data_IF_654674755215
#
_entry.id   IF_654674755215
#
_cell.length_a   1.000
_cell.length_b   1.000
_cell.length_c   1.000
_cell.angle_alpha   90.00
_cell.angle_beta   90.00
_cell.angle_gamma   90.00
#
_symmetry.space_group_name_H-M   'P 1'
#
loop_
_entity.id
_entity.type
_entity.pdbx_description
1 polymer ?
#
# COMPACT_ATOMS: atom_id res chain seq x y z
N UNK A 1 -1.02 -17.80 -6.51
CA UNK A 1 -0.97 -17.45 -8.10
C UNK A 1 -1.41 -17.82 -9.27
N UNK A 2 -2.34 -17.66 -10.32
CA UNK A 2 -2.28 -19.13 -11.13
C UNK A 2 -1.25 -18.70 -12.33
N UNK A 3 -1.21 -19.80 -12.65
CA UNK A 3 0.58 -19.43 -13.77
C UNK A 3 -0.34 -19.32 -15.02
N UNK A 4 -0.62 -18.00 -15.24
CA UNK A 4 -1.21 -17.86 -16.74
C UNK A 4 0.11 -18.11 -17.99
N UNK A 5 1.26 -17.76 -17.41
CA UNK A 5 2.51 -18.25 -18.30
C UNK A 5 2.29 -19.79 -18.80
N UNK A 6 1.99 -20.73 -19.88
CA UNK A 6 1.71 -21.70 -20.03
C UNK A 6 0.32 -22.39 -20.46
N UNK A 7 -0.40 -20.93 -20.42
CA UNK A 7 -2.25 -21.41 -20.36
C UNK A 7 -2.48 -21.67 -21.95
N UNK A 8 -1.83 -21.40 -22.84
CA UNK A 8 -2.49 -21.49 -24.69
C UNK A 8 -1.62 -22.81 -24.49
N UNK A 9 -0.52 -23.02 -24.51
CA UNK A 9 -0.02 -24.35 -24.16
C UNK A 9 -1.16 -25.58 -23.81
N UNK A 10 -1.59 -25.32 -22.74
CA UNK A 10 -2.18 -26.30 -21.92
C UNK A 10 -3.56 -26.69 -22.78
N UNK A 11 -4.30 -25.34 -23.45
CA UNK A 11 -5.22 -25.52 -24.22
C UNK A 11 -4.68 -26.52 -25.61
N UNK A 12 -3.63 -26.06 -26.30
CA UNK A 12 -3.49 -26.89 -27.62
C UNK A 12 -3.16 -28.30 -26.99
N UNK A 13 -2.79 -28.69 -25.75
CA UNK A 13 -2.60 -30.31 -25.32
C UNK A 13 -3.67 -30.62 -24.86
N UNK A 14 -4.67 -30.20 -24.37
CA UNK A 14 -6.03 -30.55 -23.97
C UNK A 14 -6.84 -30.35 -25.39
N UNK A 15 -6.67 -29.68 -26.24
CA UNK A 15 -7.67 -29.41 -27.40
C UNK A 15 -7.11 -31.24 -28.05
N UNK A 16 -5.88 -31.13 -28.36
CA UNK A 16 -5.17 -32.14 -29.03
C UNK A 16 -5.54 -33.30 -28.16
N UNK A 17 -5.62 -33.81 -27.28
CA UNK A 17 -6.29 -34.86 -26.23
C UNK A 17 -7.71 -35.16 -27.07
N UNK A 18 -8.34 -34.69 -27.03
CA UNK A 18 -9.61 -35.04 -27.77
C UNK A 18 -9.87 -34.45 -29.20
N UNK A 19 -8.69 -34.51 -30.05
CA UNK A 19 -8.66 -35.17 -31.31
C UNK A 19 -9.33 -33.83 -32.18
N UNK A 20 -9.32 -32.70 -31.31
CA UNK A 20 -10.14 -31.33 -32.29
C UNK A 20 -9.31 -30.82 -32.83
N UNK A 21 -9.51 -29.78 -33.98
CA UNK A 21 -8.76 -29.23 -34.84
C UNK A 21 -8.51 -27.66 -34.39
N UNK A 22 -8.05 -27.32 -34.10
CA UNK A 22 -7.87 -25.52 -34.08
C UNK A 22 -9.24 -24.94 -34.64
N UNK A 23 -9.79 -25.06 -35.98
CA UNK A 23 -10.86 -25.15 -37.20
C UNK A 23 -12.15 -25.34 -36.18
N UNK A 24 -12.22 -26.79 -35.66
CA UNK A 24 -13.39 -27.44 -35.06
C UNK A 24 -13.52 -26.56 -33.72
N UNK A 25 -12.56 -26.48 -33.26
CA UNK A 25 -12.36 -26.06 -31.83
C UNK A 25 -13.23 -24.00 -31.88
N UNK A 26 -12.64 -23.76 -32.60
CA UNK A 26 -12.84 -22.87 -32.71
C UNK A 26 -13.69 -21.99 -33.08
N UNK A 27 -14.86 -23.00 -34.18
CA UNK A 27 -16.26 -23.07 -34.35
C UNK A 27 -16.74 -23.22 -32.72
N UNK A 28 -16.77 -24.14 -31.78
CA UNK A 28 -17.88 -24.57 -30.91
C UNK A 28 -17.56 -23.01 -29.24
N UNK A 29 -16.02 -22.56 -29.79
CA UNK A 29 -16.78 -21.53 -29.41
C UNK A 29 -17.09 -19.91 -29.74
N UNK A 30 -17.35 -20.20 -30.93
CA UNK A 30 -17.59 -18.83 -31.60
C UNK A 30 -16.65 -18.16 -31.93
N UNK A 31 -15.65 -18.21 -32.33
CA UNK A 31 -14.04 -17.78 -32.96
C UNK A 31 -13.82 -17.82 -34.39
N UNK A 32 -12.57 -17.10 -34.28
CA UNK A 32 -11.46 -17.53 -35.58
C UNK A 32 -10.77 -18.52 -35.60
N UNK A 33 -10.25 -19.64 -36.41
CA UNK A 33 -9.13 -20.19 -35.94
C UNK A 33 -7.51 -19.75 -35.97
N UNK A 34 -7.70 -18.47 -36.46
CA UNK A 34 -6.52 -17.59 -36.24
C UNK A 34 -6.47 -17.02 -34.62
N UNK A 35 -7.37 -16.90 -34.05
CA UNK A 35 -7.86 -16.52 -32.02
C UNK A 35 -7.09 -17.60 -31.78
N UNK A 36 -7.89 -18.75 -32.13
CA UNK A 36 -7.22 -20.48 -31.84
C UNK A 36 -5.62 -20.78 -31.73
N UNK A 37 -4.96 -20.23 -33.01
CA UNK A 37 -3.79 -20.39 -33.03
C UNK A 37 -2.89 -19.00 -32.68
N UNK A 38 -3.34 -17.65 -32.19
CA UNK A 38 -2.24 -16.88 -31.54
C UNK A 38 -2.52 -17.28 -30.09
N UNK A 39 -3.78 -18.06 -29.43
CA UNK A 39 -3.24 -18.06 -28.25
C UNK A 39 -2.40 -19.41 -27.55
N UNK A 40 -2.35 -20.49 -28.72
CA UNK A 40 -1.59 -21.74 -28.57
C UNK A 40 -0.49 -21.20 -28.77
N UNK A 41 -0.45 -20.51 -29.68
CA UNK A 41 1.28 -19.88 -29.62
C UNK A 41 1.69 -19.05 -28.74
N UNK A 42 0.64 -17.92 -27.93
CA UNK A 42 1.59 -17.34 -26.74
C UNK A 42 1.47 -15.90 -27.10
N UNK A 43 1.09 -15.61 -28.45
CA UNK A 43 0.78 -14.63 -28.86
C UNK A 43 -0.31 -13.79 -28.24
N UNK A 44 -1.26 -14.16 -27.74
CA UNK A 44 -1.99 -13.56 -26.88
C UNK A 44 -2.88 -14.35 -26.34
N UNK A 45 -4.23 -14.00 -25.80
CA UNK A 45 -5.03 -14.68 -24.64
C UNK A 45 -6.08 -14.95 -25.29
N UNK A 46 -7.27 -15.79 -25.07
CA UNK A 46 -8.56 -15.82 -24.93
C UNK A 46 -9.02 -15.01 -24.09
N UNK A 47 -9.93 -14.37 -24.43
CA UNK A 47 -11.25 -13.43 -23.90
C UNK A 47 -11.01 -14.28 -23.04
N UNK A 48 -11.01 -13.30 -21.30
CA UNK A 48 -11.31 -13.91 -19.93
C UNK A 48 -13.03 -14.74 -20.12
N UNK A 49 -13.76 -13.79 -20.72
CA UNK A 49 -15.27 -14.96 -20.94
C UNK A 49 -15.46 -15.76 -21.57
N UNK A 50 -14.43 -16.31 -22.48
CA UNK A 50 -14.44 -17.30 -23.24
C UNK A 50 -13.80 -18.54 -22.26
N UNK A 51 -13.17 -18.20 -21.33
CA UNK A 51 -12.36 -18.93 -19.95
C UNK A 51 -13.40 -20.26 -19.74
N UNK A 52 -14.54 -20.01 -18.99
CA UNK A 52 -15.28 -20.99 -18.40
C UNK A 52 -15.99 -21.97 -19.76
N UNK A 53 -16.34 -21.45 -21.11
CA UNK A 53 -16.48 -21.99 -22.31
C UNK A 53 -15.36 -23.38 -22.93
N UNK A 54 -13.92 -22.55 -22.70
CA UNK A 54 -12.74 -23.54 -23.04
C UNK A 54 -12.62 -24.59 -22.28
N UNK A 55 -12.66 -24.14 -20.64
CA UNK A 55 -12.99 -25.10 -19.94
C UNK A 55 -14.01 -26.17 -19.42
N UNK A 56 -15.23 -25.54 -20.23
CA UNK A 56 -15.89 -26.87 -20.47
C UNK A 56 -16.30 -27.64 -21.86
N UNK A 57 -15.64 -26.77 -22.98
CA UNK A 57 -15.31 -27.93 -24.02
C UNK A 57 -13.97 -28.87 -23.66
N UNK A 58 -13.05 -28.39 -23.12
CA UNK A 58 -12.02 -28.84 -23.02
C UNK A 58 -12.08 -30.17 -21.92
N UNK A 59 -13.29 -30.15 -20.91
CA UNK A 59 -14.00 -31.51 -19.72
C UNK A 59 -12.76 -30.94 -18.93
N UNK A 60 -12.34 -29.66 -18.62
CA UNK A 60 -11.55 -29.73 -17.69
C UNK A 60 -11.99 -28.59 -16.36
N UNK A 61 -11.81 -28.96 -15.44
CA UNK A 61 -12.09 -27.70 -14.38
C UNK A 61 -11.49 -26.02 -14.67
N UNK A 62 -11.69 -24.65 -14.29
CA UNK A 62 -11.12 -23.83 -14.59
C UNK A 62 -9.64 -24.14 -13.88
N UNK A 63 -9.70 -24.55 -12.69
CA UNK A 63 -7.91 -24.97 -11.82
C UNK A 63 -7.39 -25.75 -12.96
N UNK A 64 -7.82 -26.60 -14.01
CA UNK A 64 -6.83 -27.55 -14.35
C UNK A 64 -6.63 -26.74 -15.59
N UNK A 65 -7.16 -25.71 -16.29
CA UNK A 65 -6.72 -25.33 -17.41
C UNK A 65 -5.92 -24.39 -16.78
N UNK A 66 -5.65 -23.64 -16.08
CA UNK A 66 -4.57 -22.82 -15.50
C UNK A 66 -3.40 -23.80 -14.52
N UNK A 67 -3.21 -25.29 -15.02
CA UNK A 67 -2.76 -26.45 -14.31
C UNK A 67 -2.34 -27.19 -12.97
N UNK A 68 -3.61 -26.50 -12.70
CA UNK A 68 -3.52 -27.00 -10.72
C UNK A 68 -4.25 -28.26 -11.20
N UNK A 69 -4.40 -29.62 -10.40
CA UNK A 69 -5.03 -30.70 -10.67
C UNK A 69 -6.07 -30.61 -9.65
N UNK A 70 -7.07 -30.99 -8.92
CA UNK A 70 -8.03 -30.90 -8.45
C UNK A 70 -8.11 -32.34 -7.11
N UNK A 71 -6.86 -33.75 -8.00
CA UNK A 71 -7.11 -34.74 -7.46
C UNK A 71 -5.70 -35.08 -6.68
N UNK A 72 -4.93 -34.02 -6.14
CA UNK A 72 -3.19 -34.45 -5.25
C UNK A 72 -3.22 -33.70 -4.09
N UNK A 73 -4.59 -32.92 -3.59
CA UNK A 73 -3.98 -32.00 -2.63
C UNK A 73 -5.61 -32.43 -1.48
N UNK A 74 -6.44 -34.09 -1.67
CA UNK A 74 -6.77 -34.45 -0.57
C UNK A 74 -5.92 -35.52 0.57
N UNK A 75 -5.18 -34.31 1.07
CA UNK A 75 -4.33 -34.97 2.09
C UNK A 75 -5.00 -34.42 3.56
N UNK A 76 -5.46 -35.60 4.47
CA UNK A 76 -5.87 -35.81 5.42
C UNK A 76 -5.12 -34.93 6.30
N UNK A 77 -5.06 -33.51 6.71
CA UNK A 77 -4.39 -32.43 7.38
C UNK A 77 -4.49 -33.34 8.55
N UNK A 78 -3.39 -34.06 9.54
CA UNK A 78 -3.27 -34.56 10.85
C UNK A 78 -4.09 -33.12 11.48
N UNK A 79 -4.63 -32.69 12.38
CA UNK A 79 -5.15 -31.73 13.09
C UNK A 79 -4.12 -31.09 13.49
N UNK A 80 -3.95 -29.76 13.52
CA UNK A 80 -3.16 -29.47 14.28
C UNK A 80 -3.54 -29.43 16.07
N UNK A 81 -1.96 -29.42 16.60
CA UNK A 81 -2.43 -29.67 18.29
C UNK A 81 -2.79 -28.65 19.20
N UNK A 82 -3.94 -28.00 18.85
CA UNK A 82 -4.28 -26.56 19.69
C UNK A 82 -4.34 -27.30 21.25
N UNK A 83 -3.63 -26.14 22.08
CA UNK A 83 -3.70 -26.08 23.54
C UNK A 83 -5.03 -26.49 23.66
N UNK A 84 -5.44 -27.34 24.77
CA UNK A 84 -6.80 -27.44 25.60
C UNK A 84 -7.35 -26.19 26.06
N UNK A 85 -6.38 -25.19 26.53
CA UNK A 85 -6.87 -24.35 26.75
C UNK A 85 -6.57 -22.85 26.28
N UNK A 86 -6.73 -21.32 26.39
CA UNK A 86 -5.91 -20.31 25.96
C UNK A 86 -6.68 -19.33 27.15
N UNK A 87 -6.10 -19.11 28.20
CA UNK A 87 -5.92 -18.10 28.82
C UNK A 87 -7.84 -18.59 30.00
N UNK A 88 -8.76 -17.84 30.33
CA UNK A 88 -9.74 -18.68 30.76
C UNK A 88 -10.48 -19.73 29.66
N UNK A 89 -10.14 -19.57 28.59
CA UNK A 89 -10.85 -20.18 27.75
C UNK A 89 -10.46 -22.07 27.63
N UNK A 90 -11.71 -22.81 27.15
CA UNK A 90 -11.24 -24.29 26.64
C UNK A 90 -11.48 -24.32 25.04
N UNK A 91 -10.60 -25.15 25.07
CA UNK A 91 -10.83 -25.65 23.15
C UNK A 91 -12.11 -26.45 23.08
N UNK A 92 -12.79 -26.10 22.17
CA UNK A 92 -14.54 -26.35 21.65
C UNK A 92 -14.33 -27.27 20.48
N UNK A 93 -13.18 -27.44 19.99
CA UNK A 93 -13.64 -27.77 18.32
C UNK A 93 -12.24 -27.57 17.51
N UNK A 94 -11.70 -27.96 16.53
CA UNK A 94 -11.28 -27.74 15.13
C UNK A 94 -11.39 -27.84 13.90
N UNK A 95 -11.14 -27.55 12.70
CA UNK A 95 -11.25 -27.82 11.53
C UNK A 95 -10.13 -27.18 11.01
N UNK A 96 -9.03 -27.77 10.04
CA UNK A 96 -8.88 -26.77 8.95
C UNK A 96 -7.66 -25.75 9.68
N UNK A 97 -6.83 -26.35 10.98
CA UNK A 97 -6.07 -25.74 11.10
C UNK A 97 -6.41 -24.32 12.04
N UNK A 98 -7.59 -24.36 12.67
CA UNK A 98 -8.76 -23.35 13.01
C UNK A 98 -9.31 -23.63 14.25
N UNK A 99 -9.26 -23.53 15.20
CA UNK A 99 -9.86 -24.16 16.56
C UNK A 99 -10.60 -22.61 17.31
N UNK A 100 -12.07 -23.23 17.77
CA UNK A 100 -12.78 -22.72 18.43
C UNK A 100 -11.95 -22.69 20.07
N UNK A 101 -12.45 -22.05 21.10
CA UNK A 101 -12.13 -21.66 22.19
C UNK A 101 -13.08 -21.04 22.89
N UNK A 102 -14.43 -21.43 24.09
CA UNK A 102 -14.82 -21.05 24.56
C UNK A 102 -14.82 -21.01 26.46
N UNK A 103 -15.75 -19.71 27.30
CA UNK A 103 -16.10 -20.69 28.54
C UNK A 103 -17.22 -20.86 28.73
N UNK A 104 -17.65 -21.85 27.86
CA UNK A 104 -19.43 -22.55 27.89
C UNK A 104 -18.60 -23.72 27.00
N UNK A 105 -19.64 -24.97 26.92
CA UNK A 105 -19.69 -25.92 26.22
C UNK A 105 -19.88 -26.07 24.98
N UNK A 106 -19.56 -26.23 24.14
CA UNK A 106 -19.99 -26.69 22.50
C UNK A 106 -19.89 -28.13 22.51
N UNK A 107 -20.77 -28.05 21.29
CA UNK A 107 -20.63 -29.52 19.97
C UNK A 107 -20.21 -29.31 19.05
N UNK A 108 -19.15 -29.81 18.40
CA UNK A 108 -18.87 -29.05 16.49
C UNK A 108 -19.27 -30.75 15.90
N UNK A 109 -20.20 -30.33 14.78
CA UNK A 109 -20.49 -31.16 13.90
C UNK A 109 -20.70 -30.60 12.60
N UNK A 110 -20.32 -31.12 11.31
CA UNK A 110 -19.97 -31.16 10.12
C UNK A 110 -19.28 -29.33 9.91
N UNK A 111 -18.24 -28.87 10.74
CA UNK A 111 -17.33 -27.46 10.42
C UNK A 111 -17.95 -27.03 11.52
N UNK A 112 -19.33 -26.99 11.91
CA UNK A 112 -20.28 -25.92 12.95
C UNK A 112 -19.98 -26.62 14.43
N UNK A 113 -19.70 -25.49 15.47
CA UNK A 113 -20.17 -25.74 16.69
C UNK A 113 -20.93 -24.94 17.29
N UNK A 114 -21.61 -25.72 17.72
CA UNK A 114 -23.15 -24.66 19.01
C UNK A 114 -23.40 -25.12 19.96
N UNK A 115 -23.61 -24.34 21.01
CA UNK A 115 -23.32 -23.58 22.23
C UNK A 115 -25.02 -24.10 22.50
N UNK A 116 -24.85 -24.23 24.71
CA UNK A 116 -25.64 -24.47 25.19
C UNK A 116 -26.47 -23.35 24.96
N UNK A 117 -26.36 -22.15 24.92
CA UNK A 117 -26.63 -20.79 24.84
C UNK A 117 -27.22 -20.17 23.90
N UNK A 118 -27.41 -20.86 22.92
CA UNK A 118 -28.02 -21.09 21.12
C UNK A 118 -26.74 -20.55 20.23
N UNK A 119 -25.83 -19.70 21.19
CA UNK A 119 -24.57 -19.38 20.20
C UNK A 119 -24.24 -20.19 19.48
N UNK A 120 -23.25 -20.01 17.88
CA UNK A 120 -23.25 -20.71 16.97
C UNK A 120 -21.78 -20.44 16.42
N UNK A 121 -20.82 -21.75 15.63
CA UNK A 121 -19.44 -21.13 15.19
C UNK A 121 -19.65 -22.24 13.94
N UNK A 122 -18.88 -21.69 12.38
CA UNK A 122 -19.13 -22.49 11.80
C UNK A 122 -17.37 -22.03 11.24
N UNK A 123 -16.65 -23.18 11.33
CA UNK A 123 -15.26 -22.65 11.48
C UNK A 123 -14.60 -23.05 10.22
N UNK A 124 -15.43 -23.20 8.81
CA UNK A 124 -14.84 -23.39 7.63
C UNK A 124 -15.54 -21.99 7.16
N UNK A 125 -16.20 -21.17 7.76
CA UNK A 125 -16.90 -19.68 7.10
C UNK A 125 -16.18 -18.70 8.16
N UNK A 126 -15.69 -19.73 8.98
CA UNK A 126 -14.89 -18.29 10.11
C UNK A 126 -16.08 -17.57 11.01
N UNK A 127 -17.40 -17.97 10.92
CA UNK A 127 -18.38 -17.31 11.64
C UNK A 127 -18.86 -17.68 13.17
N UNK A 128 -18.63 -16.42 13.68
CA UNK A 128 -19.57 -16.72 15.06
C UNK A 128 -20.85 -16.02 15.12
N UNK A 129 -21.70 -16.80 15.55
CA UNK A 129 -23.31 -15.74 15.70
C UNK A 129 -22.96 -16.21 17.49
N UNK A 130 -22.42 -15.08 18.01
CA UNK A 130 -22.47 -15.19 19.95
C UNK A 130 -24.35 -14.80 20.05
N UNK A 131 -24.87 -15.60 20.56
CA UNK A 131 -26.56 -15.09 21.22
C UNK A 131 -26.66 -15.00 22.92
N UNK A 132 -25.19 -15.49 23.53
CA UNK A 132 -25.04 -15.34 24.77
C UNK A 132 -24.20 -14.33 25.43
N UNK A 133 -24.01 -14.69 27.31
CA UNK A 133 -22.51 -13.66 27.46
C UNK A 133 -21.24 -14.22 27.54
N UNK A 134 -21.41 -15.60 27.08
CA UNK A 134 -20.10 -16.51 27.20
C UNK A 134 -19.34 -16.19 26.21
N UNK A 135 -18.04 -15.98 26.16
CA UNK A 135 -16.76 -15.25 25.67
C UNK A 135 -16.33 -16.84 24.74
N UNK A 136 -16.42 -16.56 23.68
CA UNK A 136 -16.02 -17.51 22.34
C UNK A 136 -15.26 -16.57 21.17
N UNK A 137 -14.50 -17.44 20.98
CA UNK A 137 -13.26 -17.09 19.84
C UNK A 137 -13.15 -18.15 18.89
N UNK A 138 -12.06 -17.28 18.36
CA UNK A 138 -11.34 -18.47 17.01
C UNK A 138 -10.13 -18.26 17.34
N UNK A 139 -9.22 -19.28 16.93
CA UNK A 139 -7.75 -19.69 16.94
C UNK A 139 -6.99 -20.15 15.75
N UNK A 140 -5.67 -19.89 15.00
CA UNK A 140 -5.30 -20.65 14.10
C UNK A 140 -3.75 -21.56 14.35
N UNK A 141 -3.64 -22.26 13.73
CA UNK A 141 -2.35 -22.83 13.89
C UNK A 141 -1.46 -22.88 13.71
N UNK A 142 -1.45 -21.85 12.56
CA UNK A 142 -0.31 -20.29 12.42
C UNK A 142 0.00 -19.38 14.18
N UNK A 143 -0.87 -19.65 14.99
CA UNK A 143 -0.48 -18.54 16.83
C UNK A 143 0.90 -19.34 17.03
N UNK A 144 0.57 -20.75 17.06
CA UNK A 144 1.03 -21.84 17.95
C UNK A 144 2.43 -21.94 17.30
N UNK A 145 2.37 -22.34 15.96
CA UNK A 145 3.51 -22.93 15.11
C UNK A 145 5.02 -22.06 15.18
N UNK A 146 5.00 -20.85 15.64
CA UNK A 146 6.25 -20.21 16.48
C UNK A 146 6.37 -20.54 17.53
N UNK A 147 6.63 -21.39 17.83
CA UNK A 147 6.92 -21.53 19.76
C UNK A 147 7.57 -22.92 18.89
N UNK A 148 8.65 -23.41 18.36
CA UNK A 148 9.76 -24.93 18.13
C UNK A 148 9.83 -25.09 19.53
N UNK A 149 9.78 -25.24 20.66
CA UNK A 149 10.84 -26.14 21.65
C UNK A 149 10.58 -25.35 23.20
N UNK A 150 9.80 -26.36 23.54
CA UNK A 150 10.05 -26.52 25.14
C UNK A 150 11.55 -26.82 25.62
N UNK A 151 11.68 -26.00 27.20
CA UNK A 151 12.73 -26.19 28.38
C UNK A 151 11.75 -25.88 29.15
N UNK A 152 11.83 -26.97 30.18
CA UNK A 152 11.63 -27.72 31.26
C UNK A 152 12.02 -26.35 32.61
N UNK A 153 10.89 -26.23 33.36
CA UNK A 153 10.54 -25.77 34.61
C UNK A 153 11.87 -25.83 35.53
N UNK A 154 12.90 -24.79 35.99
CA UNK A 154 12.74 -24.75 37.59
C UNK A 154 12.75 -23.22 37.78
N UNK A 155 12.36 -23.15 39.45
CA UNK A 155 11.65 -22.01 40.12
C UNK A 155 13.29 -21.86 40.60
N UNK A 156 13.12 -20.08 40.69
CA UNK A 156 13.69 -19.44 42.36
C UNK A 156 13.60 -17.77 42.18
N UNK A 157 13.40 -17.26 42.54
CA UNK A 157 13.00 -15.81 43.76
C UNK A 157 14.07 -14.89 43.39
N UNK A 158 13.69 -13.84 43.44
CA UNK A 158 13.93 -12.68 44.54
C UNK A 158 14.93 -11.04 44.03
N UNK A 159 14.00 -9.98 44.00
CA UNK A 159 14.22 -8.73 44.93
C UNK A 159 14.48 -7.74 43.72
N UNK A 160 13.15 -6.66 43.62
CA UNK A 160 13.45 -5.44 43.58
C UNK A 160 14.86 -4.57 43.74
N UNK A 161 14.12 -3.40 42.78
CA UNK A 161 14.87 -2.04 42.66
C UNK A 161 14.00 -0.55 41.81
N UNK A 162 13.66 0.23 42.72
CA UNK A 162 12.53 0.98 42.24
C UNK A 162 13.57 2.23 41.96
N UNK A 163 12.81 2.93 41.28
CA UNK A 163 12.69 4.60 40.91
C UNK A 163 13.30 5.61 39.90
N UNK A 164 12.72 6.45 39.93
CA UNK A 164 12.87 7.57 38.68
C UNK A 164 12.04 8.68 37.89
N UNK A 165 11.76 9.09 38.07
CA UNK A 165 10.58 10.10 37.42
C UNK A 165 11.10 11.42 36.78
N UNK A 166 10.48 11.23 35.80
CA UNK A 166 10.04 13.14 34.98
C UNK A 166 9.63 13.24 34.01
N UNK A 167 8.52 13.82 33.92
CA UNK A 167 7.93 14.59 33.26
C UNK A 167 7.79 14.64 31.72
N UNK A 168 7.26 14.21 30.44
CA UNK A 168 6.87 15.15 29.68
C UNK A 168 5.79 14.94 29.30
N UNK A 169 4.58 15.56 28.97
CA UNK A 169 2.88 15.73 28.58
C UNK A 169 3.11 15.61 26.96
N UNK A 170 2.63 13.99 26.90
CA UNK A 170 2.35 13.82 25.41
C UNK A 170 1.04 13.94 24.99
N UNK A 171 0.58 14.23 24.01
CA UNK A 171 -0.96 14.56 23.48
C UNK A 171 -1.33 12.45 23.46
N UNK A 172 -2.11 12.33 24.78
CA UNK A 172 -3.23 11.33 25.00
C UNK A 172 -3.33 11.08 23.31
N UNK A 173 -3.82 9.81 23.01
CA UNK A 173 -4.31 9.20 21.66
C UNK A 173 -4.89 8.27 22.02
N UNK A 174 -5.36 8.00 23.16
CA UNK A 174 -6.20 6.96 23.38
C UNK A 174 -7.29 6.35 22.23
N UNK A 175 -7.06 5.98 20.87
CA UNK A 175 -7.90 5.28 20.35
C UNK A 175 -8.40 3.70 20.80
N UNK A 176 -9.08 3.47 21.61
CA UNK A 176 -9.48 2.05 22.20
C UNK A 176 -10.47 1.27 21.07
N UNK A 177 -10.41 0.45 20.28
CA UNK A 177 -10.44 -0.23 19.62
C UNK A 177 -9.25 -1.59 18.65
N UNK A 178 -9.27 -2.99 18.99
CA UNK A 178 -7.82 -3.38 18.62
C UNK A 178 -8.25 -3.22 17.11
N UNK A 179 -7.62 -2.48 16.27
CA UNK A 179 -7.77 -2.54 14.57
C UNK A 179 -6.35 -3.94 14.35
N UNK A 180 -7.02 -4.77 14.06
CA UNK A 180 -6.13 -5.86 13.01
C UNK A 180 -4.51 -5.44 12.87
N UNK A 181 -4.06 -5.73 13.12
CA UNK A 181 -2.49 -5.50 13.06
C UNK A 181 -2.08 -6.68 11.74
N UNK A 182 -1.54 -6.36 10.60
CA UNK A 182 -0.70 -7.37 10.29
C UNK A 182 0.62 -6.75 9.74
N UNK A 183 1.40 -7.94 10.22
CA UNK A 183 3.20 -7.75 10.32
C UNK A 183 3.50 -9.35 8.74
N UNK A 184 3.95 -8.59 7.74
CA UNK A 184 5.02 -9.27 6.76
C UNK A 184 6.47 -9.17 7.11
N UNK A 185 7.09 -10.20 7.63
CA UNK A 185 8.32 -10.53 7.52
C UNK A 185 8.33 -11.44 5.98
N UNK A 186 9.40 -10.41 5.30
CA UNK A 186 10.02 -11.08 3.73
C UNK A 186 10.47 -12.52 3.47
N UNK A 187 10.93 -13.16 4.85
CA UNK A 187 11.79 -14.46 5.12
C UNK A 187 11.63 -15.20 4.73
N UNK A 188 11.21 -15.76 3.13
CA UNK A 188 10.87 -17.28 3.13
C UNK A 188 11.96 -17.86 2.01
N UNK A 189 13.19 -16.27 1.38
CA UNK A 189 14.08 -17.24 0.91
C UNK A 189 15.19 -16.16 1.34
N UNK A 190 16.95 -16.80 1.47
CA UNK A 190 17.83 -16.21 1.47
C UNK A 190 18.54 -15.01 0.65
N UNK A 191 17.48 -15.33 -0.87
CA UNK A 191 17.84 -14.28 -1.60
C UNK A 191 17.43 -13.52 -2.21
N UNK A 192 16.43 -12.45 -1.09
CA UNK A 192 15.56 -11.35 -1.51
C UNK A 192 16.31 -10.26 -2.06
N UNK A 193 16.29 -9.56 -2.54
CA UNK A 193 16.93 -8.39 -2.64
C UNK A 193 16.82 -7.24 -1.76
N UNK A 194 17.58 -6.52 -0.78
CA UNK A 194 17.73 -5.49 -0.13
C UNK A 194 17.06 -4.57 -1.12
N UNK A 195 15.74 -4.14 -0.17
CA UNK A 195 14.84 -3.18 -0.32
C UNK A 195 15.61 -1.70 -0.22
N UNK A 196 15.43 -0.51 -1.44
CA UNK A 196 16.00 0.46 -1.23
C UNK A 196 15.04 1.39 -2.59
N UNK A 197 13.35 0.97 -2.46
CA UNK A 197 13.06 1.47 -3.46
C UNK A 197 11.17 1.59 -3.26
N UNK A 198 10.39 2.62 -2.91
CA UNK A 198 9.36 1.91 -2.47
C UNK A 198 7.96 2.47 -3.70
N UNK A 199 7.39 1.64 -4.42
CA UNK A 199 6.29 1.96 -4.81
C UNK A 199 5.06 2.01 -4.52
N UNK A 200 4.16 2.69 -3.92
CA UNK A 200 2.97 3.11 -2.96
C UNK A 200 1.77 3.74 -4.08
N UNK A 201 0.81 3.07 -4.05
CA UNK A 201 -0.16 3.28 -4.43
C UNK A 201 -1.85 3.18 -3.16
N UNK A 202 -2.49 4.36 -2.93
CA UNK A 202 -3.36 4.17 -1.85
C UNK A 202 -4.74 5.09 -2.03
N UNK A 203 -5.45 3.59 -2.06
CA UNK A 203 -7.04 4.77 -1.90
C UNK A 203 -7.93 4.79 -0.62
N UNK A 204 -8.23 6.25 -0.57
CA UNK A 204 -9.12 6.93 0.78
C UNK A 204 -8.47 7.23 1.67
N UNK A 205 -8.60 7.38 2.58
CA UNK A 205 -8.00 7.67 4.11
C UNK A 205 -7.17 7.10 4.81
N UNK A 206 -6.14 6.93 3.67
CA UNK A 206 -5.11 5.75 4.08
C UNK A 206 -3.91 6.63 4.37
N UNK A 207 -3.15 6.61 6.16
CA UNK A 207 -1.66 7.16 6.63
C UNK A 207 -1.19 6.17 5.77
N UNK A 208 0.63 6.57 5.46
CA UNK A 208 1.54 6.11 5.21
C UNK A 208 2.91 6.56 5.78
N UNK A 209 3.45 5.67 6.66
CA UNK A 209 4.94 6.28 7.17
C UNK A 209 5.68 5.29 7.34
N UNK A 210 6.58 5.75 6.56
CA UNK A 210 8.34 5.22 6.21
C UNK A 210 9.12 5.68 7.37
N UNK A 211 9.69 4.76 8.55
CA UNK A 211 10.60 4.87 9.23
C UNK A 211 11.56 4.47 9.46
N UNK A 212 12.51 5.19 9.55
CA UNK A 212 14.55 4.38 9.49
C UNK A 212 13.93 3.76 10.21
N UNK A 213 14.95 2.60 10.71
CA UNK A 213 15.08 1.46 11.73
C UNK A 213 15.59 0.75 11.18
N UNK A 214 17.11 0.25 11.94
CA UNK A 214 18.24 -0.43 11.61
C UNK A 214 18.02 -1.87 11.62
N UNK A 215 16.90 -1.56 12.93
CA UNK A 215 17.27 -3.20 13.73
C UNK A 215 16.11 -4.15 13.26
N UNK A 216 14.70 -3.35 12.20
CA UNK A 216 13.59 -3.82 11.88
C UNK A 216 13.39 -3.54 10.04
N UNK A 217 14.85 -4.15 9.59
CA UNK A 217 15.47 -4.05 9.00
C UNK A 217 14.36 -4.36 7.14
N UNK A 218 13.05 -5.16 7.42
CA UNK A 218 12.57 -5.81 6.61
C UNK A 218 10.98 -6.33 6.57
N UNK A 219 10.65 -4.99 7.66
CA UNK A 219 9.18 -5.00 8.60
C UNK A 219 8.18 -3.97 7.54
N UNK A 220 7.08 -4.62 7.13
CA UNK A 220 6.00 -3.30 7.20
C UNK A 220 4.53 -3.95 8.15
N UNK A 221 4.09 -3.03 8.79
CA UNK A 221 2.87 -2.67 9.32
C UNK A 221 1.70 -2.75 8.55
N UNK A 222 0.83 -3.24 8.52
CA UNK A 222 -0.71 -2.39 8.30
C UNK A 222 -1.74 -2.78 9.05
N UNK A 223 -2.26 -1.56 8.99
CA UNK A 223 -3.47 -1.54 10.12
C UNK A 223 -4.66 -0.55 9.50
N UNK A 224 -6.08 -1.41 9.48
CA UNK A 224 -7.10 -0.98 9.38
C UNK A 224 -8.37 -1.46 9.46
N UNK A 225 -9.26 -0.60 8.61
CA UNK A 225 -10.51 -1.27 8.05
C UNK A 225 -10.49 -2.24 7.43
N UNK A 226 -11.24 -3.67 7.96
CA UNK A 226 -11.37 -4.60 6.88
C UNK A 226 -11.45 -4.46 5.10
N UNK A 227 -11.93 -3.74 4.61
CA UNK A 227 -12.30 -3.07 3.49
C UNK A 227 -10.86 -2.85 3.03
N UNK A 228 -10.08 -1.95 3.58
CA UNK A 228 -8.31 -1.80 3.65
C UNK A 228 -8.03 -2.79 3.93
N UNK A 229 -7.44 -3.66 4.67
CA UNK A 229 -6.82 -4.88 5.06
C UNK A 229 -7.42 -5.80 3.95
N UNK A 230 -8.30 -5.96 3.20
CA UNK A 230 -8.84 -6.80 1.82
C UNK A 230 -7.68 -6.21 0.75
N UNK A 231 -7.82 -4.83 0.20
CA UNK A 231 -7.64 -4.54 -0.81
C UNK A 231 -6.14 -4.33 -0.54
N UNK A 232 -5.30 -4.30 0.55
CA UNK A 232 -3.63 -4.28 0.29
C UNK A 232 -3.09 -5.40 -0.27
N UNK A 233 -2.49 -5.02 -1.63
CA UNK A 233 -1.67 -6.38 -1.82
C UNK A 233 -0.60 -5.29 -1.89
N UNK A 234 0.77 -5.99 -1.18
CA UNK A 234 2.19 -6.02 -0.83
C UNK A 234 3.12 -6.50 -1.37
N UNK A 235 4.26 -6.37 -2.69
CA UNK A 235 4.46 -7.51 -3.22
C UNK A 235 6.46 -6.93 -3.51
N UNK A 236 7.11 -7.84 -3.49
CA UNK A 236 8.60 -7.26 -3.82
C UNK A 236 9.00 -7.88 -4.83
N UNK A 237 9.44 -6.53 -6.13
CA UNK A 237 9.73 -6.82 -7.16
C UNK A 237 11.07 -5.77 -7.25
N UNK A 238 12.02 -7.59 -7.18
CA UNK A 238 13.91 -7.14 -7.10
C UNK A 238 13.96 -6.54 -5.81
N UNK A 239 14.69 -4.98 -6.03
CA UNK A 239 14.61 -3.94 -4.67
C UNK A 239 13.64 -3.16 -4.37
N UNK A 240 12.56 -3.35 -5.15
CA UNK A 240 11.25 -2.13 -5.24
C UNK A 240 10.43 -3.05 -4.12
N UNK A 241 9.61 -2.11 -3.51
CA UNK A 241 8.62 -2.69 -2.65
C UNK A 241 7.36 -2.21 -3.38
N UNK A 242 6.76 -2.85 -4.15
CA UNK A 242 5.18 -2.30 -4.37
C UNK A 242 4.29 -2.72 -2.75
N UNK A 243 3.53 -1.53 -2.64
CA UNK A 243 2.71 -1.46 -2.14
C UNK A 243 1.22 -1.10 -2.72
N UNK A 244 -0.21 -1.74 -2.93
CA UNK A 244 -1.21 -0.77 -3.38
C UNK A 244 -2.53 -1.50 -2.50
N UNK A 245 -3.27 -0.24 -2.65
CA UNK A 245 -4.22 -0.21 -1.77
C UNK A 245 -5.93 0.08 -2.82
N UNK A 246 -6.16 -1.19 -3.94
CA UNK A 246 -6.70 -1.04 -4.87
C UNK A 246 -8.07 -1.17 -5.02
N UNK A 247 -9.19 -0.72 -5.72
CA UNK A 247 -10.42 -1.83 -5.50
C UNK A 247 -10.89 -2.63 -6.03
N UNK A 248 -10.66 -3.67 -5.58
CA UNK A 248 -11.01 -5.50 -6.31
C UNK A 248 -12.22 -5.05 -6.96
N UNK A 249 -12.48 -5.15 -8.32
CA UNK A 249 -13.56 -5.15 -9.49
C UNK A 249 -15.38 -4.75 -8.77
N UNK A 250 -15.37 -3.30 -9.37
CA UNK A 250 -16.97 -2.99 -9.42
C UNK A 250 -17.70 -3.86 -9.60
N UNK A 251 -18.57 -4.63 -8.08
CA UNK A 251 -19.63 -4.96 -8.21
C UNK A 251 -19.84 -4.83 -7.29
N UNK A 252 -20.97 -4.42 -6.15
CA UNK A 252 -22.12 -4.04 -5.34
C UNK A 252 -21.98 -3.54 -3.99
N UNK A 253 -20.92 -2.94 -3.97
CA UNK A 253 -20.30 -1.80 -3.10
C UNK A 253 -20.91 -1.15 -2.67
N UNK A 254 -21.93 -0.54 -1.77
CA UNK A 254 -22.33 1.28 -0.85
C UNK A 254 -20.77 1.59 -0.80
N UNK A 255 -20.81 2.76 -0.70
CA UNK A 255 -19.54 3.40 -0.52
C UNK A 255 -19.31 3.27 1.15
N UNK A 256 -18.20 2.53 1.25
CA UNK A 256 -17.83 2.28 2.90
C UNK A 256 -16.50 3.05 2.94
N UNK A 257 -16.06 3.52 4.17
CA UNK A 257 -14.64 4.33 4.20
C UNK A 257 -13.54 3.32 4.25
N UNK A 258 -13.06 3.54 3.41
CA UNK A 258 -11.34 2.69 3.36
C UNK A 258 -10.66 3.29 4.04
N UNK A 259 -10.23 3.27 5.41
CA UNK A 259 -9.57 3.52 6.02
C UNK A 259 -8.33 2.74 6.73
N UNK A 260 -6.59 3.34 6.83
CA UNK A 260 -5.97 2.25 7.01
C UNK A 260 -4.52 3.05 7.30
N UNK A 261 -3.51 2.47 7.98
CA UNK A 261 -2.41 2.84 7.96
C UNK A 261 -1.53 2.24 7.75
N UNK A 262 -0.29 2.26 6.91
CA UNK A 262 0.98 1.47 6.34
C UNK A 262 1.89 2.04 7.23
N UNK A 263 3.04 1.19 7.72
CA UNK A 263 3.97 1.42 8.26
C UNK A 263 5.60 0.54 7.72
N UNK A 264 6.09 1.36 6.79
CA UNK A 264 7.31 1.03 5.98
C UNK A 264 8.59 0.96 6.89
N UNK A 265 9.28 0.41 7.80
CA UNK A 265 10.74 0.12 8.36
C UNK A 265 11.16 -0.13 6.90
N UNK A 266 12.21 1.19 6.79
CA UNK A 266 13.49 1.35 5.94
C UNK A 266 14.95 0.98 5.93
N UNK A 267 15.05 0.10 5.26
CA UNK A 267 16.90 -0.64 6.04
C UNK A 267 17.78 0.49 6.31
N UNK A 268 17.54 1.62 5.64
CA UNK A 268 18.55 2.70 5.07
C UNK A 268 17.71 3.92 5.46
N UNK A 269 18.66 5.05 5.52
CA UNK A 269 18.36 6.26 5.75
C UNK A 269 18.01 7.01 4.28
N UNK A 270 19.22 6.67 3.57
CA UNK A 270 18.91 6.71 2.41
C UNK A 270 18.64 5.70 1.15
N UNK A 271 17.69 5.74 0.37
CA UNK A 271 17.06 5.38 -0.14
C UNK A 271 16.96 5.61 -1.71
N UNK A 272 17.02 4.55 -2.58
CA UNK A 272 17.38 5.02 -4.39
C UNK A 272 15.70 5.77 -4.95
N UNK A 273 14.31 5.12 -4.83
CA UNK A 273 13.67 6.38 -5.45
C UNK A 273 12.23 5.56 -4.50
N UNK A 274 11.40 6.53 -4.36
CA UNK A 274 9.94 6.31 -3.49
C UNK A 274 9.08 6.92 -5.00
N UNK A 275 7.83 6.26 -4.97
CA UNK A 275 6.67 6.36 -6.16
C UNK A 275 5.16 6.60 -5.06
N UNK A 276 5.03 7.53 -4.84
CA UNK A 276 3.76 7.64 -4.09
C UNK A 276 2.69 8.39 -5.03
N UNK A 277 1.14 7.09 -4.79
CA UNK A 277 -0.16 8.16 -5.41
C UNK A 277 -0.92 7.75 -4.45
N UNK A 278 -1.46 8.68 -3.77
CA UNK A 278 -2.95 9.10 -3.28
C UNK A 278 -3.45 9.49 -3.36
N UNK A 279 -4.92 8.75 -3.41
CA UNK A 279 -6.02 9.25 -4.23
C UNK A 279 -7.21 9.43 -2.54
N UNK A 280 -7.76 10.56 -2.59
CA UNK A 280 -8.64 10.61 -1.25
C UNK A 280 -8.12 11.38 -0.29
N UNK A 281 -7.70 11.14 1.02
CA UNK A 281 -7.61 12.16 1.64
C UNK A 281 -6.56 11.30 2.82
N UNK A 282 -5.63 10.16 2.08
CA UNK A 282 -4.53 9.64 2.88
C UNK A 282 -3.01 10.35 2.93
N UNK A 283 -2.61 10.52 3.57
CA UNK A 283 -1.14 11.09 4.07
C UNK A 283 0.63 10.27 3.92
N UNK A 284 1.00 11.03 3.47
CA UNK A 284 2.25 10.17 3.70
C UNK A 284 3.55 11.03 4.86
N UNK A 285 4.08 10.07 5.82
CA UNK A 285 5.35 11.23 6.22
C UNK A 285 6.23 10.08 6.03
N UNK A 286 7.16 10.66 5.31
CA UNK A 286 8.99 9.53 5.45
C UNK A 286 9.68 10.66 6.24
N UNK A 287 10.66 9.58 7.06
CA UNK A 287 11.62 10.16 7.84
C UNK A 287 12.91 9.92 6.92
N UNK A 288 12.22 9.11 5.81
CA UNK A 288 13.65 8.84 5.63
C UNK A 288 13.83 9.48 3.53
N UNK A 289 15.37 9.58 3.39
CA UNK A 289 15.72 10.77 2.33
C UNK A 289 15.52 10.09 1.05
N UNK A 290 15.54 9.86 -0.14
CA UNK A 290 15.26 9.64 -1.55
C UNK A 290 15.46 10.22 -2.43
N UNK A 291 16.73 9.54 -3.19
CA UNK A 291 17.63 10.25 -4.43
C UNK A 291 16.35 10.46 -5.37
N UNK A 292 15.49 9.98 -5.94
CA UNK A 292 14.74 9.99 -7.12
C UNK A 292 13.28 9.90 -6.21
N UNK A 293 12.22 10.75 -6.19
CA UNK A 293 10.72 10.78 -6.02
C UNK A 293 9.43 11.45 -6.37
N UNK A 294 8.81 10.42 -7.01
CA UNK A 294 7.85 11.19 -7.75
C UNK A 294 6.40 10.44 -7.45
N UNK A 295 6.08 11.83 -6.57
CA UNK A 295 4.97 12.48 -5.36
C UNK A 295 3.73 12.67 -5.81
N UNK A 296 2.46 11.44 -6.15
CA UNK A 296 0.91 12.33 -6.37
C UNK A 296 0.27 12.72 -5.70
N UNK A 297 -0.71 13.84 -5.63
CA UNK A 297 -1.70 13.63 -4.55
C UNK A 297 -2.68 14.02 -5.79
N UNK A 298 -4.25 12.94 -5.41
CA UNK A 298 -5.46 13.26 -5.83
C UNK A 298 -6.47 13.34 -4.78
N UNK A 299 -7.21 14.65 -4.55
CA UNK A 299 -7.90 15.13 -3.21
C UNK A 299 -7.15 15.91 -2.25
N UNK A 300 -6.88 15.57 -0.91
CA UNK A 300 -7.35 16.57 0.62
C UNK A 300 -5.78 15.71 1.19
N UNK A 301 -4.96 15.18 1.08
CA UNK A 301 -4.39 14.05 1.78
C UNK A 301 -2.76 14.60 1.55
N UNK A 302 -2.08 15.14 2.62
CA UNK A 302 -0.82 15.86 2.75
C UNK A 302 0.70 14.75 2.31
N UNK A 303 1.63 15.25 1.84
CA UNK A 303 2.88 14.53 1.74
C UNK A 303 3.85 15.13 2.39
N UNK A 304 4.60 14.65 3.43
CA UNK A 304 5.74 15.15 4.51
C UNK A 304 7.17 14.45 4.29
N UNK A 305 7.85 14.90 3.82
CA UNK A 305 9.78 14.25 2.99
C UNK A 305 10.55 14.72 3.48
N UNK A 306 11.29 13.54 4.06
CA UNK A 306 12.93 14.71 4.32
C UNK A 306 13.55 14.98 3.44
N UNK A 307 14.39 14.51 2.86
CA UNK A 307 15.21 15.29 1.41
C UNK A 307 14.87 13.83 0.33
N UNK A 308 14.58 14.47 -0.54
CA UNK A 308 14.24 13.95 -1.87
C UNK A 308 15.48 14.96 -3.06
N UNK A 309 15.84 14.13 -3.94
CA UNK A 309 16.43 14.23 -5.25
C UNK A 309 15.29 14.11 -6.27
N UNK A 310 15.72 14.85 -7.42
CA UNK A 310 14.79 14.60 -8.63
C UNK A 310 13.45 14.42 -8.43
N UNK A 311 12.71 15.45 -7.81
CA UNK A 311 11.23 15.44 -7.44
C UNK A 311 10.22 15.94 -8.35
N UNK A 312 9.92 14.82 -8.49
CA UNK A 312 8.31 15.37 -9.34
C UNK A 312 7.28 15.64 -8.28
N UNK A 313 6.41 16.79 -7.79
CA UNK A 313 5.55 16.66 -7.47
C UNK A 313 4.03 17.46 -8.20
N UNK A 314 3.03 16.30 -8.07
CA UNK A 314 1.65 17.00 -8.51
C UNK A 314 0.80 16.64 -7.56
N UNK A 315 0.18 18.04 -6.93
CA UNK A 315 -1.16 18.22 -6.62
C UNK A 315 -2.40 18.43 -7.54
N UNK A 316 -3.17 17.70 -7.40
CA UNK A 316 -4.61 17.64 -7.63
C UNK A 316 -5.69 18.11 -6.36
N UNK A 317 -6.03 19.12 -6.46
CA UNK A 317 -6.82 18.83 -5.14
C UNK A 317 -6.44 20.05 -4.11
N UNK A 318 -6.43 20.19 -2.77
CA UNK A 318 -6.20 20.64 -1.93
C UNK A 318 -5.36 20.16 -0.90
N UNK A 319 -4.52 19.17 -1.41
CA UNK A 319 -3.46 18.76 -0.25
C UNK A 319 -1.89 19.02 -0.36
N UNK A 320 -1.24 18.86 0.32
CA UNK A 320 0.01 19.73 0.71
C UNK A 320 0.72 18.95 0.74
N UNK A 321 2.27 19.55 0.20
CA UNK A 321 3.40 18.91 0.13
C UNK A 321 4.27 19.74 1.07
N UNK A 322 5.34 19.22 2.26
CA UNK A 322 6.24 19.51 2.37
C UNK A 322 7.54 19.12 2.14
N UNK A 323 8.48 19.59 2.24
CA UNK A 323 10.17 18.80 2.51
C UNK A 323 11.15 19.52 3.39
N UNK A 324 11.64 19.21 4.45
CA UNK A 324 13.33 19.63 5.08
C UNK A 324 13.84 20.15 4.21
N UNK A 325 14.38 19.10 2.63
CA UNK A 325 15.12 19.84 1.65
C UNK A 325 15.40 18.97 0.45
N UNK A 326 14.68 19.78 -0.65
CA UNK A 326 14.57 19.03 -1.91
C UNK A 326 16.03 20.01 -3.03
N UNK A 327 16.01 18.69 -4.21
CA UNK A 327 17.58 19.13 -5.16
C UNK A 327 16.93 18.61 -6.42
N UNK A 328 16.61 19.78 -6.81
CA UNK A 328 15.97 19.58 -8.40
C UNK A 328 14.48 19.25 -8.36
N UNK A 329 13.56 19.88 -8.50
CA UNK A 329 12.16 19.67 -8.57
C UNK A 329 11.23 20.63 -9.68
N UNK A 330 10.32 19.50 -9.86
CA UNK A 330 9.25 19.60 -11.22
C UNK A 330 7.66 19.92 -9.88
N UNK A 331 7.37 20.88 -9.21
CA UNK A 331 6.66 21.09 -8.73
C UNK A 331 4.93 21.51 -9.81
N UNK A 332 4.20 20.72 -9.94
CA UNK A 332 2.76 20.74 -10.20
C UNK A 332 1.41 21.35 -9.26
N UNK A 333 1.14 21.97 -9.39
CA UNK A 333 -0.20 22.46 -8.44
C UNK A 333 -1.42 22.75 -9.10
N UNK A 334 -2.25 21.81 -9.02
CA UNK A 334 -4.03 21.93 -10.01
C UNK A 334 -4.91 21.73 -8.98
N UNK A 335 -5.22 23.32 -8.43
CA UNK A 335 -6.22 23.78 -7.25
C UNK A 335 -5.73 24.22 -5.81
N UNK A 336 -6.12 24.36 -4.73
CA UNK A 336 -5.85 25.19 -3.92
C UNK A 336 -4.92 24.47 -3.03
N UNK A 337 -3.91 23.39 -2.92
CA UNK A 337 -2.78 23.00 -2.09
C UNK A 337 -1.87 23.54 -2.53
N UNK A 338 -0.64 23.38 -1.40
CA UNK A 338 0.62 24.44 -1.14
C UNK A 338 1.80 23.55 -1.39
N UNK A 339 2.83 23.87 -1.15
CA UNK A 339 3.99 23.60 -1.67
C UNK A 339 5.09 24.18 -0.28
N UNK A 340 5.41 23.79 0.31
CA UNK A 340 6.25 24.01 0.95
C UNK A 340 7.91 23.54 1.08
N UNK A 341 9.00 23.94 0.82
CA UNK A 341 10.20 23.51 0.87
C UNK A 341 11.02 24.47 2.11
N UNK A 342 11.78 23.62 2.34
CA UNK A 342 12.45 24.55 4.30
C UNK A 342 14.26 24.88 3.58
N UNK A 343 14.50 23.75 2.58
CA UNK A 343 15.92 24.33 1.80
C UNK A 343 16.03 23.51 0.40
N UNK A 344 15.74 24.59 -0.63
CA UNK A 344 16.36 24.02 -1.89
C UNK A 344 17.84 24.53 -2.43
N UNK A 345 17.24 23.16 -3.35
CA UNK A 345 19.08 23.36 -4.38
C UNK A 345 19.14 22.74 -5.45
N UNK A 346 19.61 23.24 -6.42
CA UNK A 346 19.69 23.29 -7.88
C UNK A 346 18.59 23.72 -8.72
N UNK A 347 18.06 22.87 -9.75
CA UNK A 347 16.81 23.35 -10.78
C UNK A 347 15.67 23.00 -10.20
N UNK A 348 14.25 24.35 -10.36
CA UNK A 348 13.17 24.40 -10.02
C UNK A 348 12.38 24.59 -11.52
N UNK A 349 11.04 23.79 -11.61
CA UNK A 349 10.15 23.85 -12.55
C UNK A 349 8.71 23.94 -11.60
N UNK A 350 7.90 24.64 -11.14
CA UNK A 350 6.99 25.34 -10.35
C UNK A 350 5.75 25.45 -11.73
N UNK A 351 4.94 25.27 -11.69
CA UNK A 351 3.42 25.47 -12.57
C UNK A 351 2.35 25.52 -11.41
N UNK A 352 1.39 26.32 -11.74
CA UNK A 352 0.12 26.93 -10.43
C UNK A 352 -0.96 26.87 -11.53
N UNK A 353 -2.01 26.15 -11.20
CA UNK A 353 -3.44 26.39 -11.71
C UNK A 353 -4.73 26.68 -10.83
N UNK A 354 -4.52 27.79 -10.29
CA UNK A 354 -5.56 27.86 -9.00
C UNK A 354 -4.93 28.52 -7.95
N UNK A 355 -5.34 28.42 -6.45
CA UNK A 355 -5.23 29.30 -5.82
C UNK A 355 -3.96 28.57 -4.54
N UNK A 356 -3.23 27.55 -5.09
CA UNK A 356 -2.33 26.91 -4.38
C UNK A 356 -1.09 27.72 -4.17
N UNK A 357 -0.48 28.06 -3.40
CA UNK A 357 0.49 28.84 -2.90
C UNK A 357 2.40 27.88 -2.61
N UNK A 358 3.22 28.37 -2.88
CA UNK A 358 4.71 27.81 -3.11
C UNK A 358 6.22 28.60 -1.82
N UNK A 359 6.23 27.98 -1.15
CA UNK A 359 7.14 28.69 0.21
C UNK A 359 8.25 27.96 -0.01
N UNK A 360 9.49 28.74 -0.56
CA UNK A 360 10.82 27.87 -0.28
C UNK A 360 11.80 29.17 1.08
N UNK A 361 11.88 28.35 2.23
CA UNK A 361 11.98 29.25 2.59
C UNK A 361 13.74 29.20 3.32
N UNK A 362 14.48 28.92 1.99
CA UNK A 362 15.87 29.11 2.47
C UNK A 362 16.94 27.97 1.07
N UNK A 363 17.59 28.64 1.02
CA UNK A 363 18.45 27.75 -0.11
C UNK A 363 19.09 28.50 -1.02
N UNK A 364 19.69 27.68 -2.06
CA UNK A 364 20.02 28.61 -3.65
C UNK A 364 20.20 27.48 -4.64
N UNK A 365 19.29 28.43 -5.77
CA UNK A 365 18.85 27.65 -6.99
C UNK A 365 19.83 28.32 -7.75
N UNK A 366 20.11 27.46 -9.13
CA UNK A 366 20.95 27.50 -10.14
C UNK A 366 19.66 27.93 -10.94
N UNK A 367 18.40 27.87 -11.39
CA UNK A 367 17.73 28.17 -11.83
C UNK A 367 15.93 28.22 -11.31
N UNK A 368 15.42 28.99 -11.33
CA UNK A 368 13.88 29.05 -11.12
C UNK A 368 12.87 29.63 -11.98
N UNK A 369 12.40 28.33 -12.68
CA UNK A 369 11.21 28.64 -13.78
C UNK A 369 9.97 28.50 -12.93
N UNK A 370 8.90 29.62 -12.87
CA UNK A 370 7.78 29.70 -12.22
C UNK A 370 6.81 30.23 -13.17
N UNK A 371 5.47 29.38 -13.64
CA UNK A 371 4.24 29.72 -13.83
C UNK A 371 3.40 29.75 -13.22
N UNK A 372 2.48 30.56 -13.00
CA UNK A 372 1.11 30.70 -12.27
C UNK A 372 0.46 31.21 -13.05
N UNK A 373 -0.63 30.48 -13.17
CA UNK A 373 -2.24 30.84 -13.83
C UNK A 373 -3.16 30.80 -13.02
N UNK A 374 -3.64 31.88 -12.02
CA UNK A 374 -4.43 32.04 -10.66
C UNK A 374 -4.09 32.95 -9.97
N UNK A 375 -4.57 32.94 -8.57
CA UNK A 375 -4.84 33.81 -7.58
C UNK A 375 -3.35 33.54 -6.78
N UNK A 376 -2.55 31.81 -6.87
CA UNK A 376 -1.66 31.52 -5.99
C UNK A 376 -0.38 32.44 -5.65
N UNK A 377 0.26 31.91 -4.97
CA UNK A 377 1.44 33.20 -4.58
C UNK A 377 2.79 31.98 -4.35
N UNK A 378 3.94 32.46 -4.11
CA UNK A 378 5.36 32.49 -4.34
C UNK A 378 5.91 33.44 -3.30
N UNK A 379 6.24 32.70 -2.21
CA UNK A 379 7.45 33.53 -1.34
C UNK A 379 8.45 32.61 -1.49
N UNK A 380 9.80 32.76 -2.12
CA UNK A 380 10.67 32.70 -1.68
C UNK A 380 11.68 33.82 -1.36
N UNK A 381 11.32 34.52 -0.46
CA UNK A 381 12.19 35.79 0.33
C UNK A 381 13.53 35.98 0.53
N UNK A 382 14.25 34.17 1.17
CA UNK A 382 15.22 33.24 2.07
C UNK A 382 15.89 32.80 0.74
N UNK A 383 15.77 33.07 -0.40
CA UNK A 383 16.49 32.32 -1.26
C UNK A 383 17.38 33.00 -2.27
N UNK A 384 18.18 32.53 -2.79
CA UNK A 384 18.79 33.30 -3.66
C UNK A 384 19.04 32.41 -5.11
N UNK A 385 18.92 33.10 -6.11
CA UNK A 385 18.44 32.14 -7.16
C UNK A 385 19.30 32.96 -8.34
N UNK A 386 19.67 32.16 -9.20
CA UNK A 386 20.85 32.47 -10.58
C UNK A 386 20.18 32.42 -11.42
N UNK A 387 19.19 32.15 -12.14
CA UNK A 387 18.43 32.79 -13.35
C UNK A 387 17.17 32.50 -12.31
N UNK A 388 16.34 33.34 -13.17
CA UNK A 388 14.99 33.47 -12.56
C UNK A 388 13.78 33.69 -14.06
N UNK A 389 12.84 32.58 -14.09
CA UNK A 389 11.99 33.21 -15.27
C UNK A 389 10.69 32.65 -14.88
N UNK A 390 9.58 33.94 -14.64
CA UNK A 390 9.01 34.14 -13.80
C UNK A 390 7.70 34.47 -14.67
N UNK A 391 6.52 33.85 -14.75
CA UNK A 391 5.09 34.44 -15.27
C UNK A 391 4.03 34.08 -14.90
N UNK A 392 3.55 35.06 -14.79
CA UNK A 392 2.14 35.48 -13.82
C UNK A 392 1.10 35.99 -14.90
N UNK A 393 -0.23 35.00 -14.62
CA UNK A 393 -1.47 35.67 -14.94
C UNK A 393 -2.37 35.70 -14.51
N UNK A 394 -2.78 36.76 -13.48
CA UNK A 394 -3.92 36.75 -12.57
C UNK A 394 -3.24 37.79 -11.46
N UNK A 395 -3.98 37.12 -10.14
CA UNK A 395 -3.58 38.15 -8.89
C UNK A 395 -2.76 37.91 -7.72
N UNK A 396 -2.23 36.98 -8.10
CA UNK A 396 -1.48 36.42 -6.98
C UNK A 396 0.55 37.20 -6.90
N UNK A 397 1.13 37.29 -5.86
CA UNK A 397 2.09 37.88 -5.45
C UNK A 397 3.19 36.85 -5.30
N UNK A 398 4.17 37.64 -6.06
CA UNK A 398 5.89 36.96 -5.48
C UNK A 398 7.19 37.59 -4.83
N UNK A 399 7.27 37.11 -4.27
CA UNK A 399 8.53 37.36 -3.48
C UNK A 399 10.03 37.14 -3.92
N UNK A 400 10.65 37.31 -4.21
CA UNK A 400 11.94 36.31 -4.17
C UNK A 400 12.97 37.12 -3.65
N UNK A 401 14.28 36.70 -2.68
CA UNK A 401 15.22 37.14 -1.92
C UNK A 401 16.63 37.89 -2.79
N UNK A 402 17.25 37.18 -3.31
CA UNK A 402 18.33 37.49 -4.08
C UNK A 402 18.00 36.60 -5.72
N UNK A 403 18.59 37.57 -6.51
CA UNK A 403 18.57 37.26 -7.78
C UNK A 403 20.25 37.51 -8.12
N UNK A 404 20.99 36.87 -8.44
CA UNK A 404 22.45 37.09 -8.74
C UNK A 404 23.05 37.01 -10.54
N UNK A 405 21.84 36.53 -11.29
CA UNK A 405 21.75 36.02 -12.68
C UNK A 405 20.85 36.55 -13.57
N UNK A 406 20.48 36.22 -14.68
CA UNK A 406 19.25 36.50 -15.75
C UNK A 406 17.96 36.63 -14.73
N UNK A 407 17.32 37.42 -15.05
CA UNK A 407 15.81 37.40 -14.84
C UNK A 407 15.13 38.02 -15.85
N UNK A 408 13.85 36.83 -16.35
CA UNK A 408 13.21 36.95 -17.13
C UNK A 408 11.40 37.25 -16.69
N UNK A 409 10.83 38.41 -16.82
CA UNK A 409 9.77 39.00 -16.03
C UNK A 409 8.34 39.00 -16.46
N UNK A 410 7.35 38.03 -16.67
CA UNK A 410 6.30 38.25 -17.43
C UNK A 410 4.77 38.39 -16.14
N UNK A 411 4.79 39.92 -15.98
CA UNK A 411 3.15 39.42 -15.19
C UNK A 411 2.27 40.27 -16.05
N UNK A 412 0.69 39.51 -15.63
CA UNK A 412 -0.42 40.39 -16.03
C UNK A 412 -0.72 41.54 -14.85
N UNK A 413 -1.65 42.50 -15.31
CA UNK A 413 -1.62 44.09 -14.65
C UNK A 413 -2.28 43.79 -12.91
N UNK A 414 -2.61 42.46 -12.77
CA UNK A 414 -3.28 42.05 -11.36
C UNK A 414 -1.94 41.32 -10.73
N UNK A 415 -1.11 41.14 -10.81
CA UNK A 415 0.31 40.06 -10.45
C UNK A 415 0.98 40.99 -9.73
N UNK A 416 1.94 40.68 -9.04
CA UNK A 416 2.97 41.69 -8.90
C UNK A 416 4.11 40.56 -7.91
N UNK A 417 5.83 41.28 -8.45
CA UNK A 417 6.70 40.79 -8.52
C UNK A 417 7.83 41.78 -7.52
N UNK A 418 7.73 40.98 -6.26
CA UNK A 418 9.08 41.67 -5.47
C UNK A 418 10.27 40.76 -5.73
N UNK A 419 11.49 42.09 -6.47
CA UNK A 419 12.72 40.91 -5.92
C UNK A 419 13.23 41.94 -4.82
N UNK A 420 13.74 41.26 -3.48
CA UNK A 420 14.43 41.93 -2.57
C UNK A 420 15.77 42.36 -2.78
N UNK A 421 16.96 41.74 -3.90
CA UNK A 421 18.02 42.12 -4.05
C UNK A 421 18.72 41.66 -5.59
N UNK A 422 19.29 42.53 -6.53
CA UNK A 422 19.51 42.08 -7.26
C UNK A 422 21.19 42.14 -7.02
N UNK A 423 22.13 40.88 -7.44
CA UNK A 423 23.30 41.02 -7.69
C UNK A 423 24.23 41.50 -8.37
#
# INVERSE_FOLDING_TARGET
MYEVDGLGIRIAQLRKKQDLTQEAFARTLGVSPQAVSKWETGIGYPDITLLPQIAKELGVSIDQLFGRNPASEESQAKPFPFPQTRGNLNLQGSLGGIACYADIPGKQKDGIITFDDGSQVNLESQTIINRGKSRITLAYAEEYEISGEEIAADEDDSSAGKAGDAGNEDPDFSYSDPGFSYNGDYTKTDNAARIDSYDIFVLGACKVLIIHDENEKRRWLAEGTPDFMRMLNVEQLGSTLKISVDQIHKSIFRSRKIKGQITLYAPMINMNRIAVNIRGSGDLISQVNFEESDLQISGAGDLKMAKCGLTEVKINGAGDFYATEAHDANIAIAGSGDVTIDRVSGKYLCKVSGAGDIGFRGGELEDLSVRIAGAGDLDAAAVTVGNLDISMQGGGDAVIGCVTGRSIEKLSLGASLTILNRS
#
